data_IF_124063075649
#
_entry.id   IF_124063075649
#
_cell.length_a   1.000
_cell.length_b   1.000
_cell.length_c   1.000
_cell.angle_alpha   90.00
_cell.angle_beta   90.00
_cell.angle_gamma   90.00
#
_symmetry.space_group_name_H-M   'P 1'
#
loop_
_entity.id
_entity.type
_entity.pdbx_description
1 polymer ?
#
# COMPACT_ATOMS: atom_id res chain seq x y z
N UNK A 1 -7.85 -6.98 23.27
CA UNK A 1 -7.16 -7.38 22.54
C UNK A 1 -6.73 -6.65 21.47
N UNK A 2 -5.97 -7.04 21.00
CA UNK A 2 -4.71 -6.36 19.41
C UNK A 2 -5.93 -6.57 18.13
N UNK A 3 -5.88 -5.65 17.35
CA UNK A 3 -6.38 -6.21 15.49
C UNK A 3 -5.37 -6.94 15.06
N UNK A 4 -6.27 -7.85 14.06
CA UNK A 4 -5.53 -9.01 13.10
C UNK A 4 -5.65 -7.96 11.57
N UNK A 5 -4.57 -8.25 11.03
CA UNK A 5 -4.39 -7.60 9.68
C UNK A 5 -3.79 -8.74 8.74
N UNK A 6 -4.93 -8.61 7.79
CA UNK A 6 -3.76 -9.94 6.54
C UNK A 6 -3.65 -9.21 5.54
N UNK A 7 -2.28 -9.09 4.64
CA UNK A 7 -2.22 -8.43 3.53
C UNK A 7 -1.80 -9.44 2.73
N UNK A 8 -2.70 -9.06 1.68
CA UNK A 8 -2.78 -10.07 -0.01
C UNK A 8 -1.90 -9.31 -1.05
N UNK A 9 -1.29 -9.20 -1.76
CA UNK A 9 -0.16 -8.72 -2.46
C UNK A 9 0.70 -9.13 -3.15
N UNK A 10 2.24 -8.58 -3.37
CA UNK A 10 3.26 -8.86 -4.28
C UNK A 10 4.68 -8.70 -3.74
N UNK A 11 5.54 -8.39 -4.49
CA UNK A 11 6.90 -8.12 -3.74
C UNK A 11 6.92 -6.53 -3.29
N UNK A 12 5.93 -5.88 -3.39
CA UNK A 12 5.95 -4.64 -3.12
C UNK A 12 4.96 -4.72 -1.54
N UNK A 13 4.59 -5.29 -0.91
CA UNK A 13 4.20 -5.84 0.21
C UNK A 13 5.19 -6.88 0.98
N UNK A 14 5.82 -7.73 0.33
CA UNK A 14 6.60 -8.52 0.90
C UNK A 14 8.54 -7.70 1.05
N UNK A 15 8.98 -6.81 0.44
CA UNK A 15 9.87 -6.10 0.36
C UNK A 15 9.65 -5.50 1.76
N UNK A 16 8.89 -5.14 2.25
CA UNK A 16 7.98 -3.79 3.28
C UNK A 16 7.55 -4.60 4.54
N UNK A 17 7.66 -5.91 4.13
CA UNK A 17 7.27 -7.11 5.43
C UNK A 17 7.36 -7.10 6.71
N UNK A 18 9.19 -6.84 6.92
CA UNK A 18 9.76 -6.77 7.90
C UNK A 18 9.44 -5.39 8.96
N UNK A 19 9.87 -4.66 7.85
CA UNK A 19 9.76 -2.98 8.13
C UNK A 19 8.41 -3.08 8.75
N UNK A 20 7.46 -3.48 8.50
CA UNK A 20 5.87 -3.30 8.91
C UNK A 20 5.80 -4.36 9.55
N UNK A 21 6.16 -5.32 9.97
CA UNK A 21 6.13 -6.10 11.80
C UNK A 21 6.86 -5.34 12.28
N UNK A 22 7.85 -4.55 12.45
CA UNK A 22 8.85 -4.58 13.70
C UNK A 22 8.33 -2.77 14.05
N UNK A 23 7.55 -2.46 12.97
CA UNK A 23 7.22 -1.20 13.26
C UNK A 23 5.79 -1.30 14.37
N UNK A 24 5.38 -2.06 13.88
CA UNK A 24 3.79 -2.60 14.49
C UNK A 24 3.82 -3.46 15.59
N UNK A 25 5.04 -4.17 15.89
CA UNK A 25 6.07 -4.75 17.16
C UNK A 25 6.06 -3.41 18.53
N UNK A 26 6.52 -2.66 17.98
CA UNK A 26 6.97 -1.53 18.43
C UNK A 26 6.09 -0.23 19.35
N UNK A 27 5.62 -0.07 18.06
CA UNK A 27 4.03 0.81 18.63
C UNK A 27 2.33 0.27 19.34
N UNK A 28 2.16 -1.17 18.42
CA UNK A 28 0.96 -1.82 19.00
C UNK A 28 1.19 -3.39 18.69
N UNK A 29 1.89 -3.50 20.27
CA UNK A 29 2.64 -5.17 20.15
C UNK A 29 1.49 -5.91 20.24
N UNK A 30 0.19 -5.53 20.63
CA UNK A 30 -0.51 -6.69 20.53
C UNK A 30 -1.43 -7.11 19.59
N UNK A 31 -1.03 -6.24 18.04
CA UNK A 31 -1.74 -6.19 16.91
C UNK A 31 -0.67 -7.45 16.37
N UNK A 32 -1.70 -8.18 15.23
CA UNK A 32 -0.97 -9.66 14.63
C UNK A 32 -0.84 -9.08 13.38
N UNK A 33 0.21 -9.16 12.55
CA UNK A 33 0.36 -8.91 11.18
C UNK A 33 0.53 -10.38 10.55
N UNK A 34 0.34 -10.08 8.99
CA UNK A 34 0.03 -11.42 8.52
C UNK A 34 0.14 -11.25 6.76
N UNK A 35 1.07 -11.87 6.22
CA UNK A 35 1.08 -11.61 4.95
C UNK A 35 0.93 -13.27 3.71
N UNK A 36 -0.06 -12.68 2.77
CA UNK A 36 -0.31 -13.76 1.73
C UNK A 36 0.36 -13.12 0.50
N UNK A 37 1.60 -13.05 -0.31
CA UNK A 37 2.40 -12.32 -1.40
C UNK A 37 3.08 -13.36 -1.87
N UNK A 38 2.58 -12.97 -3.33
CA UNK A 38 3.17 -13.65 -4.53
C UNK A 38 3.78 -12.92 -5.58
N UNK A 39 5.31 -13.20 -6.07
CA UNK A 39 6.00 -12.20 -7.11
C UNK A 39 5.42 -11.33 -8.39
N UNK A 40 5.09 -10.45 -8.43
CA UNK A 40 4.74 -10.08 -9.61
C UNK A 40 3.13 -10.29 -10.09
N UNK A 41 2.16 -10.90 -8.80
CA UNK A 41 0.45 -11.27 -9.09
C UNK A 41 -0.21 -10.19 -8.90
N UNK A 42 -1.12 -9.97 -9.60
CA UNK A 42 -2.36 -8.84 -9.35
C UNK A 42 -3.57 -9.71 -8.39
N UNK A 43 -4.52 -8.65 -8.25
CA UNK A 43 -5.34 -9.19 -7.40
C UNK A 43 -6.43 -10.38 -8.46
N UNK A 44 -6.03 -10.55 -9.52
CA UNK A 44 -7.00 -11.07 -10.09
C UNK A 44 -6.85 -12.50 -9.89
N UNK A 45 -5.08 -13.02 -9.98
CA UNK A 45 -4.52 -14.13 -9.27
C UNK A 45 -4.84 -14.55 -7.98
N UNK A 46 -4.59 -13.55 -7.35
CA UNK A 46 -5.33 -13.86 -5.53
C UNK A 46 -6.60 -14.24 -6.20
N UNK A 47 -7.63 -13.61 -6.65
CA UNK A 47 -8.74 -13.94 -6.24
C UNK A 47 -8.82 -15.98 -7.32
N UNK A 48 -8.65 -15.98 -8.25
CA UNK A 48 -9.06 -17.17 -8.42
C UNK A 48 -8.28 -18.45 -7.66
N UNK A 49 -7.19 -17.89 -6.49
CA UNK A 49 -6.50 -19.15 -5.65
C UNK A 49 -7.60 -19.23 -4.30
N UNK A 50 -7.95 -20.40 -4.56
CA UNK A 50 -8.58 -20.93 -3.54
C UNK A 50 -8.02 -20.91 -2.06
N UNK A 51 -6.80 -20.74 -1.86
CA UNK A 51 -6.03 -20.55 -0.64
C UNK A 51 -5.99 -19.49 -0.25
N UNK A 52 -6.70 -18.06 -0.73
CA UNK A 52 -6.22 -17.02 -0.48
C UNK A 52 -7.90 -16.70 0.21
N UNK A 53 -8.43 -17.00 -0.67
CA UNK A 53 -10.37 -17.94 0.48
C UNK A 53 -10.17 -18.16 1.64
N UNK A 54 -9.45 -19.37 1.61
CA UNK A 54 -9.23 -19.90 2.90
C UNK A 54 -8.64 -19.13 3.92
N UNK A 55 -7.19 -18.34 3.53
CA UNK A 55 -6.71 -17.61 4.78
C UNK A 55 -7.76 -16.65 5.01
N UNK A 56 -8.63 -16.21 4.04
CA UNK A 56 -9.45 -14.82 4.81
C UNK A 56 -10.50 -15.60 5.03
N UNK A 57 -10.83 -17.02 5.82
CA UNK A 57 -11.62 -17.33 6.58
C UNK A 57 -11.24 -18.00 7.95
N UNK A 58 -10.30 -18.20 7.91
CA UNK A 58 -9.17 -19.12 8.82
C UNK A 58 -9.11 -18.34 10.19
N UNK A 59 -9.90 -17.04 10.32
CA UNK A 59 -10.05 -16.42 11.14
C UNK A 59 -10.77 -14.79 11.32
N UNK A 60 -11.28 -14.49 12.50
CA UNK A 60 -11.73 -13.08 12.22
C UNK A 60 -10.32 -12.61 11.86
N UNK A 61 -10.54 -11.74 11.08
CA UNK A 61 -9.38 -10.64 10.86
C UNK A 61 -10.27 -9.11 11.15
N UNK A 62 -9.61 -8.06 11.20
CA UNK A 62 -10.15 -6.76 11.46
C UNK A 62 -10.04 -6.36 10.22
N UNK A 63 -8.88 -6.29 9.39
CA UNK A 63 -8.72 -5.48 8.22
C UNK A 63 -8.40 -6.53 7.16
N UNK A 64 -8.83 -6.27 5.64
CA UNK A 64 -7.94 -7.32 4.61
C UNK A 64 -7.14 -6.41 3.74
N UNK A 65 -6.27 -5.93 3.61
CA UNK A 65 -5.37 -4.85 2.79
C UNK A 65 -5.15 -5.68 1.14
N UNK A 66 -5.50 -5.14 0.38
CA UNK A 66 -5.56 -5.97 -0.76
C UNK A 66 -4.23 -4.47 -1.41
N UNK A 67 -3.11 -5.30 -2.27
CA UNK A 67 -2.22 -4.48 -3.11
C UNK A 67 -2.44 -5.50 -4.47
N UNK A 68 -2.71 -4.14 -5.85
CA UNK A 68 -2.75 -4.79 -7.23
C UNK A 68 -1.23 -4.89 -7.69
N UNK A 69 -0.98 -4.98 -8.88
CA UNK A 69 0.08 -5.32 -9.80
C UNK A 69 0.61 -3.79 -9.53
N UNK A 70 2.34 -3.53 -10.03
CA UNK A 70 2.28 -2.26 -9.38
C UNK A 70 2.16 -1.15 -10.96
N UNK A 71 1.66 -1.57 -11.68
CA UNK A 71 1.68 -0.63 -13.40
C UNK A 71 -0.60 -1.10 -13.37
N UNK A 72 -0.92 -2.12 -13.05
CA UNK A 72 -1.91 -2.33 -13.65
C UNK A 72 -3.06 -1.43 -13.67
N UNK A 73 -3.25 -1.33 -12.28
CA UNK A 73 -4.70 -0.17 -12.01
C UNK A 73 -4.81 1.02 -12.79
N UNK A 74 -3.91 1.62 -12.81
CA UNK A 74 -3.82 2.44 -13.93
C UNK A 74 -3.89 2.63 -15.50
N UNK A 75 -3.03 1.18 -15.93
CA UNK A 75 -2.73 1.16 -17.07
C UNK A 75 -3.90 1.22 -18.20
N UNK A 76 -4.93 1.20 -17.78
CA UNK A 76 -5.99 1.47 -18.81
C UNK A 76 -6.94 -0.07 -19.61
N UNK A 77 -7.66 0.03 -20.17
CA UNK A 77 -8.51 -1.50 -20.77
C UNK A 77 -8.61 -2.33 -19.78
N UNK A 78 -8.29 -3.36 -20.26
CA UNK A 78 -8.60 -5.09 -19.18
C UNK A 78 -7.87 -4.77 -18.20
N UNK A 79 -6.79 -4.30 -18.10
CA UNK A 79 -6.09 -3.81 -16.81
C UNK A 79 -6.78 -3.03 -15.66
N UNK A 80 -7.26 -2.11 -15.99
CA UNK A 80 -8.23 -1.45 -15.02
C UNK A 80 -9.18 -1.89 -14.55
N UNK A 81 -10.31 -2.52 -15.44
CA UNK A 81 -11.10 -3.18 -15.80
C UNK A 81 -11.01 -4.45 -14.66
N UNK A 82 -10.51 -5.28 -14.89
CA UNK A 82 -9.67 -6.36 -13.98
C UNK A 82 -9.45 -5.91 -12.58
N UNK A 83 -8.67 -5.22 -12.25
CA UNK A 83 -8.29 -4.54 -10.92
C UNK A 83 -9.85 -4.28 -10.24
N UNK A 84 -10.66 -3.25 -11.18
CA UNK A 84 -11.54 -3.04 -10.21
C UNK A 84 -12.97 -4.30 -9.86
N UNK A 85 -12.67 -4.60 -10.95
CA UNK A 85 -13.64 -6.00 -10.65
C UNK A 85 -13.17 -7.05 -9.44
N UNK A 86 -12.02 -7.34 -9.43
CA UNK A 86 -10.98 -7.91 -8.66
C UNK A 86 -11.73 -7.32 -7.03
N UNK A 87 -11.42 -5.90 -7.05
CA UNK A 87 -11.56 -5.29 -5.67
C UNK A 87 -12.57 -5.16 -5.32
N UNK A 88 -14.14 -5.51 -6.22
CA UNK A 88 -15.02 -5.29 -5.69
C UNK A 88 -15.27 -6.87 -5.60
N UNK A 89 -14.82 -8.20 -6.10
CA UNK A 89 -15.08 -9.38 -5.53
C UNK A 89 -14.51 -9.95 -4.24
N UNK A 90 -13.37 -9.37 -4.21
CA UNK A 90 -12.35 -9.24 -3.03
C UNK A 90 -13.35 -7.96 -1.37
N UNK A 91 -13.86 -7.13 -1.75
CA UNK A 91 -14.33 -6.23 -0.73
C UNK A 91 -15.88 -7.30 -0.27
N UNK A 92 -16.76 -8.40 -1.30
CA UNK A 92 -17.66 -8.75 -1.07
C UNK A 92 -17.45 -9.64 -0.07
N UNK A 93 -16.76 -10.58 -0.60
CA UNK A 93 -15.83 -11.91 0.02
C UNK A 93 -15.48 -10.98 2.02
N UNK A 94 -14.42 -10.12 1.51
CA UNK A 94 -13.66 -9.62 3.48
C UNK A 94 -14.79 -9.23 3.47
N UNK A 95 -15.56 -8.25 3.23
CA UNK A 95 -17.40 -8.13 4.34
C UNK A 95 -17.91 -9.01 5.06
N UNK A 96 -17.95 -10.10 3.96
CA UNK A 96 -18.75 -11.34 4.46
C UNK A 96 -18.37 -12.05 5.49
N UNK A 97 -16.52 -11.87 5.86
CA UNK A 97 -15.64 -12.48 6.98
C UNK A 97 -15.64 -11.55 8.01
N UNK A 98 -16.61 -10.86 7.78
CA UNK A 98 -16.73 -9.74 9.05
C UNK A 98 -15.37 -8.65 8.94
N UNK A 99 -14.42 -8.77 8.26
CA UNK A 99 -13.33 -7.93 8.08
C UNK A 99 -13.54 -6.36 7.15
N UNK A 100 -12.99 -5.56 7.11
CA UNK A 100 -12.93 -4.11 6.51
C UNK A 100 -12.27 -4.44 5.25
N UNK A 101 -12.61 -4.41 4.32
CA UNK A 101 -11.44 -4.30 2.58
C UNK A 101 -10.82 -2.98 2.73
N UNK A 102 -9.17 -3.12 3.12
CA UNK A 102 -8.52 -2.09 2.77
C UNK A 102 -7.75 -2.19 1.17
N UNK A 103 -7.64 -1.33 0.77
CA UNK A 103 -6.88 -0.77 -0.40
C UNK A 103 -5.28 -0.01 -0.18
N UNK A 104 -4.19 -0.95 -0.61
CA UNK A 104 -3.06 -0.05 -0.51
C UNK A 104 -2.84 0.71 -1.97
N UNK A 105 -2.80 1.54 -1.90
CA UNK A 105 -2.60 2.46 -3.06
C UNK A 105 -0.96 2.67 -3.01
N UNK A 106 -0.51 2.10 -4.09
CA UNK A 106 0.70 2.14 -4.48
C UNK A 106 1.33 3.22 -5.08
N UNK A 107 2.39 3.38 -5.21
CA UNK A 107 3.47 4.52 -5.74
C UNK A 107 3.61 4.12 -7.50
N UNK A 108 3.85 5.36 -8.07
CA UNK A 108 4.05 5.30 -9.22
C UNK A 108 5.99 4.67 -9.65
N UNK A 109 6.42 4.46 -10.72
CA UNK A 109 7.85 3.94 -10.53
C UNK A 109 8.50 5.79 -10.64
N UNK A 110 9.63 6.28 -10.60
CA UNK A 110 10.31 6.99 -9.82
C UNK A 110 10.87 7.86 -11.42
N UNK A 111 11.01 7.18 -12.44
CA UNK A 111 10.95 8.11 -13.49
C UNK A 111 9.53 7.56 -14.95
N UNK A 112 9.03 7.32 -14.47
CA UNK A 112 7.60 6.84 -14.91
C UNK A 112 7.96 5.37 -15.54
N UNK A 113 7.17 4.78 -16.28
CA UNK A 113 7.67 3.15 -16.58
C UNK A 113 8.00 3.24 -18.35
N UNK A 114 9.22 2.70 -18.53
CA UNK A 114 9.47 2.86 -19.63
C UNK A 114 9.23 2.08 -20.61
N UNK A 115 8.71 0.25 -20.27
CA UNK A 115 7.91 -0.40 -20.67
C UNK A 115 6.36 0.30 -21.71
N UNK A 116 6.21 1.16 -20.76
CA UNK A 116 4.77 1.70 -20.69
C UNK A 116 4.77 3.48 -21.59
N UNK A 117 5.49 3.83 -21.60
CA UNK A 117 6.28 5.06 -21.67
C UNK A 117 4.94 6.22 -22.53
N UNK A 118 4.05 5.77 -23.41
CA UNK A 118 2.78 6.26 -23.76
C UNK A 118 1.52 6.70 -22.74
N UNK A 119 1.54 5.76 -21.77
CA UNK A 119 0.73 5.71 -20.60
C UNK A 119 1.81 6.50 -19.76
N UNK A 120 2.68 6.37 -19.12
CA UNK A 120 3.38 6.27 -18.13
C UNK A 120 4.64 7.23 -18.42
N UNK A 121 4.71 8.82 -19.24
CA UNK A 121 5.93 8.84 -19.49
C UNK A 121 7.02 9.45 -18.42
N UNK A 122 6.02 9.71 -17.43
CA UNK A 122 6.92 10.54 -16.18
C UNK A 122 6.00 9.57 -14.52
N UNK A 123 6.83 9.74 -13.48
CA UNK A 123 6.18 9.83 -11.78
C UNK A 123 5.41 9.96 -12.03
N UNK A 124 4.26 12.00 -12.50
CA UNK A 124 3.62 12.20 -12.25
C UNK A 124 2.32 11.70 -12.97
N UNK A 125 2.77 11.22 -14.06
CA UNK A 125 1.64 10.91 -15.02
C UNK A 125 0.94 9.12 -14.43
N UNK A 126 2.02 8.37 -13.86
CA UNK A 126 1.96 7.08 -13.46
C UNK A 126 1.20 7.21 -12.42
N UNK A 127 1.86 8.56 -10.98
CA UNK A 127 1.03 8.30 -10.09
C UNK A 127 -0.63 8.88 -9.87
N UNK A 128 -0.85 10.35 -11.00
CA UNK A 128 -2.00 10.39 -11.24
C UNK A 128 -2.87 9.31 -11.52
N UNK A 129 -2.94 8.12 -12.60
CA UNK A 129 -3.46 7.23 -12.86
C UNK A 129 -3.90 6.30 -11.81
N UNK A 130 -2.55 5.86 -11.07
CA UNK A 130 -3.15 4.55 -10.16
C UNK A 130 -3.78 5.52 -8.96
N UNK A 131 -3.48 6.48 -8.23
CA UNK A 131 -4.29 7.33 -6.92
C UNK A 131 -5.67 7.43 -8.17
N UNK A 132 -6.18 7.72 -9.31
CA UNK A 132 -7.65 7.66 -9.89
C UNK A 132 -8.09 6.80 -10.09
N UNK A 133 -7.46 5.39 -10.30
CA UNK A 133 -7.94 3.90 -10.28
C UNK A 133 -8.27 3.63 -9.03
N UNK A 134 -7.44 3.86 -7.65
CA UNK A 134 -7.28 3.25 -6.04
C UNK A 134 -8.63 4.25 -5.50
N UNK A 135 -9.08 5.80 -6.04
CA UNK A 135 -10.29 6.46 -5.36
C UNK A 135 -11.63 5.70 -5.94
N UNK A 136 -11.46 5.88 -6.92
CA UNK A 136 -12.58 5.06 -7.26
C UNK A 136 -12.98 3.39 -7.18
N UNK A 137 -12.12 2.82 -7.06
CA UNK A 137 -12.11 1.04 -6.12
C UNK A 137 -12.32 1.20 -5.04
N UNK A 138 -12.34 2.45 -4.33
CA UNK A 138 -12.22 2.73 -2.87
C UNK A 138 -14.04 3.31 -2.37
N UNK A 139 -13.70 4.36 -3.65
CA UNK A 139 -15.40 4.44 -3.05
C UNK A 139 -16.27 3.77 -3.68
N UNK A 140 -16.65 3.39 -4.64
CA UNK A 140 -17.60 1.97 -5.39
C UNK A 140 -17.12 0.77 -4.61
N UNK A 141 -16.59 0.47 -4.09
CA UNK A 141 -16.38 -0.59 -2.76
C UNK A 141 -16.38 -0.40 -1.01
N UNK A 142 -16.56 1.10 -0.70
CA UNK A 142 -16.61 1.15 0.63
C UNK A 142 -15.32 1.09 1.03
N UNK A 143 -13.97 0.60 0.66
CA UNK A 143 -12.96 0.07 0.97
C UNK A 143 -11.95 1.46 1.80
N UNK A 144 -11.35 0.55 2.74
CA UNK A 144 -10.60 1.93 3.32
C UNK A 144 -9.54 2.18 2.08
N UNK A 145 -8.72 3.30 1.97
CA UNK A 145 -7.84 3.64 1.37
C UNK A 145 -6.69 4.19 2.07
N UNK A 146 -5.30 2.68 2.18
CA UNK A 146 -4.23 3.46 2.46
C UNK A 146 -2.67 4.12 1.55
N UNK A 147 -3.15 5.53 1.49
CA UNK A 147 -2.48 6.47 0.22
C UNK A 147 -1.02 6.12 0.43
N UNK A 148 -0.45 5.46 0.17
CA UNK A 148 1.15 5.29 0.22
C UNK A 148 1.50 6.25 -1.08
N UNK A 149 0.86 6.08 -2.12
CA UNK A 149 1.55 7.16 -3.36
C UNK A 149 1.11 8.42 -2.91
N UNK A 150 0.35 8.85 -2.45
CA UNK A 150 0.11 10.30 -1.92
C UNK A 150 1.57 10.90 -0.94
N UNK A 151 2.13 9.77 0.18
CA UNK A 151 2.94 9.99 0.57
C UNK A 151 4.22 9.93 -0.02
N UNK A 152 4.24 9.10 -1.29
CA UNK A 152 5.55 9.24 -2.18
C UNK A 152 5.60 10.55 -2.84
N UNK A 153 4.04 11.21 -3.37
CA UNK A 153 4.38 12.81 -3.80
C UNK A 153 4.40 13.74 -3.17
N UNK A 154 4.27 13.59 -1.72
CA UNK A 154 4.63 14.46 -1.11
C UNK A 154 6.27 14.60 -0.78
N UNK A 155 6.69 13.85 -0.50
CA UNK A 155 8.44 13.68 -0.64
C UNK A 155 9.12 14.07 -1.82
N UNK A 156 8.26 13.68 -3.03
CA UNK A 156 8.86 13.82 -3.71
C UNK A 156 8.79 15.65 -4.40
N UNK A 157 7.51 16.45 -3.73
CA UNK A 157 7.66 17.76 -3.89
C UNK A 157 8.55 18.34 -2.99
N UNK A 158 8.49 17.91 -1.92
CA UNK A 158 8.97 18.70 -0.45
C UNK A 158 10.64 18.19 -0.67
N UNK A 159 11.69 16.86 -0.70
CA UNK A 159 12.38 16.88 -1.09
C UNK A 159 13.33 15.55 -1.80
N UNK A 160 14.03 16.37 -3.14
CA UNK A 160 14.38 15.47 -3.85
C UNK A 160 15.11 14.38 -3.84
N UNK A 161 16.19 14.44 -3.09
CA UNK A 161 17.12 13.64 -2.47
C UNK A 161 16.60 12.62 -1.55
N UNK A 162 15.73 12.89 -0.49
CA UNK A 162 14.76 11.89 0.32
C UNK A 162 13.97 10.77 -0.66
N UNK A 163 13.40 11.42 -1.52
CA UNK A 163 12.27 10.88 -2.58
C UNK A 163 13.50 10.14 -3.83
N UNK A 164 14.91 10.11 -3.86
CA UNK A 164 15.65 9.03 -4.50
C UNK A 164 15.59 8.02 -3.51
N UNK A 165 16.07 7.97 -2.39
CA UNK A 165 16.46 7.26 -1.06
C UNK A 165 14.75 6.08 -1.08
N UNK A 166 13.78 6.66 -1.61
CA UNK A 166 12.44 5.84 -1.07
C UNK A 166 12.44 4.48 -2.35
N UNK A 167 13.38 4.20 -3.54
CA UNK A 167 13.66 3.25 -4.72
C UNK A 167 15.36 2.44 -4.18
N UNK A 168 14.47 1.28 -4.70
CA UNK A 168 16.06 0.89 -4.90
C UNK A 168 16.12 0.89 -6.66
N UNK A 169 17.29 0.59 -6.91
CA UNK A 169 18.20 0.98 -8.00
C UNK A 169 17.28 0.84 -9.59
N UNK A 170 16.45 -0.15 -9.38
CA UNK A 170 15.36 -0.59 -10.33
C UNK A 170 14.31 0.21 -10.74
N UNK A 171 14.54 1.47 -9.43
CA UNK A 171 13.04 2.77 -9.67
C UNK A 171 12.15 2.54 -9.82
N UNK A 172 11.71 0.83 -9.19
CA UNK A 172 10.26 0.51 -8.40
C UNK A 172 9.83 0.35 -7.61
N UNK A 173 10.76 -1.14 -6.84
CA UNK A 173 10.82 -1.73 -5.54
C UNK A 173 11.25 -0.55 -4.73
N UNK A 174 10.60 -0.47 -3.29
CA UNK A 174 10.60 0.46 -2.00
C UNK A 174 12.09 -0.22 -1.82
N UNK A 175 13.16 0.58 -1.50
CA UNK A 175 14.11 0.67 -0.25
C UNK A 175 13.89 0.75 1.08
N UNK A 176 14.97 1.09 1.89
CA UNK A 176 14.54 1.10 3.36
C UNK A 176 14.24 2.10 3.53
N UNK A 177 14.07 2.94 3.16
CA UNK A 177 13.11 4.47 3.68
C UNK A 177 11.42 4.34 2.85
N UNK A 178 11.91 3.35 1.43
CA UNK A 178 10.60 3.40 1.05
C UNK A 178 9.30 2.71 1.96
N UNK A 179 10.34 1.78 2.40
CA UNK A 179 9.47 0.35 3.61
C UNK A 179 8.74 1.06 4.72
N UNK A 180 9.63 2.36 5.32
CA UNK A 180 9.92 2.63 6.28
C UNK A 180 8.06 3.62 5.91
N UNK A 181 8.19 4.09 4.85
CA UNK A 181 7.19 5.12 4.75
C UNK A 181 5.77 4.45 4.05
N UNK A 182 6.31 3.31 3.86
CA UNK A 182 4.67 2.39 3.45
C UNK A 182 4.28 1.94 4.86
N UNK A 183 4.80 1.59 5.95
CA UNK A 183 5.09 1.56 7.32
C UNK A 183 4.19 2.14 7.86
N UNK A 184 4.61 3.53 7.99
CA UNK A 184 4.12 4.78 8.83
C UNK A 184 2.42 4.86 8.14
N UNK A 185 2.46 5.19 7.13
CA UNK A 185 0.93 4.78 6.19
C UNK A 185 -0.16 3.71 6.86
N UNK A 186 0.42 2.81 6.69
CA UNK A 186 -0.65 1.30 7.43
C UNK A 186 -0.35 1.28 8.35
N UNK A 187 0.62 2.06 9.46
CA UNK A 187 -0.05 2.16 10.88
C UNK A 187 -0.63 3.38 11.19
N UNK A 188 -0.62 4.35 10.54
CA UNK A 188 -1.08 5.79 10.88
C UNK A 188 -3.10 5.69 10.30
N UNK A 189 -3.05 4.85 9.37
CA UNK A 189 -4.30 4.26 8.39
C UNK A 189 -5.12 3.72 9.20
N UNK A 190 -4.97 1.90 9.55
CA UNK A 190 -5.53 1.40 10.23
C UNK A 190 -5.89 1.28 11.55
N UNK A 191 -4.88 2.08 12.67
CA UNK A 191 -5.04 2.67 13.94
C UNK A 191 -5.74 3.68 13.87
N UNK A 192 -5.94 4.76 12.67
CA UNK A 192 -6.58 6.10 13.42
C UNK A 192 -5.51 6.98 13.95
N UNK A 193 -4.38 6.66 14.90
CA UNK A 193 -3.36 7.58 14.85
C UNK A 193 -2.62 8.34 14.17
N UNK A 194 -2.22 9.62 14.67
CA UNK A 194 -1.04 10.20 13.93
C UNK A 194 0.15 9.73 13.86
N UNK A 195 0.82 9.33 12.21
CA UNK A 195 2.30 8.87 12.06
C UNK A 195 3.12 9.32 13.03
N UNK A 196 2.85 10.98 13.14
CA UNK A 196 4.11 11.71 13.79
C UNK A 196 4.40 11.21 15.26
N UNK A 197 3.32 10.31 15.88
CA UNK A 197 3.51 10.07 17.03
C UNK A 197 3.80 8.70 17.29
N UNK A 198 4.87 8.28 16.15
CA UNK A 198 5.68 6.92 16.17
C UNK A 198 6.76 7.15 16.34
N UNK A 199 7.02 6.16 17.46
CA UNK A 199 8.52 6.07 18.09
C UNK A 199 9.70 5.52 17.20
N UNK A 200 9.38 4.29 16.72
CA UNK A 200 10.09 3.35 15.93
C UNK A 200 10.65 4.26 14.72
N UNK A 201 12.37 4.57 14.53
CA UNK A 201 13.05 4.97 13.40
C UNK A 201 13.18 3.33 12.56
N UNK A 202 13.46 2.26 13.21
CA UNK A 202 14.57 1.34 11.91
C UNK A 202 15.61 1.66 12.41
N UNK A 203 16.79 1.59 10.77
CA UNK A 203 17.72 1.85 10.76
C UNK A 203 18.13 3.55 10.46
N UNK A 204 16.91 4.54 10.14
CA UNK A 204 17.30 5.61 9.55
C UNK A 204 17.50 6.88 10.48
N UNK A 205 18.08 7.48 9.95
CA UNK A 205 18.41 8.78 11.00
C UNK A 205 16.76 9.36 10.91
N UNK A 206 17.18 10.26 12.71
CA UNK A 206 16.03 10.90 13.25
C UNK A 206 15.34 11.81 12.32
N UNK A 207 15.88 12.28 11.54
CA UNK A 207 15.42 13.40 10.89
C UNK A 207 15.16 13.02 9.40
N UNK A 208 15.23 11.82 8.69
CA UNK A 208 14.70 11.33 7.41
C UNK A 208 13.18 10.56 8.11
N UNK A 209 13.38 9.93 9.10
CA UNK A 209 12.28 9.27 9.77
C UNK A 209 11.34 10.15 10.17
N UNK A 210 11.55 11.67 10.81
CA UNK A 210 10.38 12.31 11.00
C UNK A 210 9.90 13.18 9.91
N UNK A 211 10.54 13.15 8.31
CA UNK A 211 10.19 13.73 7.24
C UNK A 211 9.06 12.86 6.68
N UNK A 212 9.70 11.67 6.78
CA UNK A 212 8.42 10.63 6.40
C UNK A 212 7.26 10.28 6.97
N UNK A 213 7.55 10.21 8.20
CA UNK A 213 6.03 10.28 9.28
C UNK A 213 5.77 11.62 8.65
N UNK A 214 5.95 12.62 8.71
CA UNK A 214 5.08 13.63 8.13
C UNK A 214 4.22 14.19 6.72
N UNK A 215 5.32 13.40 5.90
CA UNK A 215 4.33 13.00 4.65
C UNK A 215 3.23 11.70 4.81
N UNK A 216 3.56 10.51 5.51
CA UNK A 216 2.55 9.46 5.71
C UNK A 216 1.29 10.52 6.36
N UNK A 217 1.57 11.16 7.46
CA UNK A 217 -0.09 11.83 7.70
C UNK A 217 -0.53 12.66 6.93
N UNK A 218 0.04 13.66 5.71
CA UNK A 218 -0.21 14.53 4.71
C UNK A 218 -1.07 13.97 4.13
N UNK A 219 -0.61 12.09 3.69
CA UNK A 219 -1.33 11.21 2.60
C UNK A 219 -2.29 10.82 3.05
N UNK A 220 -2.36 10.36 4.52
CA UNK A 220 -3.42 10.33 5.66
C UNK A 220 -4.85 11.26 5.03
N UNK A 221 -4.40 12.46 5.06
CA UNK A 221 -5.57 13.33 5.08
C UNK A 221 -5.55 14.04 3.92
N UNK A 222 -4.90 13.14 2.24
CA UNK A 222 -5.72 13.26 1.45
C UNK A 222 -6.62 12.83 0.53
N UNK A 223 -7.15 11.66 1.12
CA UNK A 223 -8.00 10.47 0.75
C UNK A 223 -9.35 10.93 0.30
N UNK A 224 -9.78 12.23 1.05
CA UNK A 224 -10.99 12.72 0.82
C UNK A 224 -11.76 12.46 -0.68
#
# INVERSE_FOLDING_TARGET
>A
MGEKVLFIGNSYTTQCSKTISDLFKSESPDWRISFHTSGGKDLAFHLADSQVTKKINSQKWDFIVLQEQSQKSGLGGKFSQSFHESVASFSKIIRKAGAIPSLYLTWGRKNGDKSNSGIYPTYEAMQKKISSAYRLAGEKNKARILPVGFAYAEIKKKNKELFEKLYRNDGSHPATHGAYLVSCVFWGGLTGKDPLTIKFNGTLSKEDAKSLRSAAQIGLQNVK
#
